data_IF_948064809467
#
_entry.id   IF_948064809467
#
_cell.length_a   1.000
_cell.length_b   1.000
_cell.length_c   1.000
_cell.angle_alpha   90.00
_cell.angle_beta   90.00
_cell.angle_gamma   90.00
#
_symmetry.space_group_name_H-M   'P 1'
#
loop_
_entity.id
_entity.type
_entity.pdbx_description
1 polymer ?
#
# COMPACT_ATOMS: atom_id res chain seq x y z
N UNK A 1 -3.08 -28.24 6.32
CA UNK A 1 -2.91 -27.39 4.78
C UNK A 1 -4.09 -26.80 5.08
N UNK A 2 -4.02 -25.28 5.05
CA UNK A 2 -5.40 -24.71 5.02
C UNK A 2 -6.12 -24.57 3.57
N UNK A 3 -7.49 -25.11 3.59
CA UNK A 3 -7.96 -24.68 2.23
C UNK A 3 -8.14 -23.33 1.84
N UNK A 4 -7.58 -23.40 0.32
CA UNK A 4 -8.11 -21.52 0.35
C UNK A 4 -9.38 -21.18 0.31
N UNK A 5 -9.42 -19.79 1.07
CA UNK A 5 -10.35 -18.84 1.41
C UNK A 5 -11.31 -18.63 -0.03
N UNK A 6 -12.35 -19.04 -0.17
CA UNK A 6 -13.39 -18.50 -1.22
C UNK A 6 -14.20 -17.32 -0.61
N UNK A 7 -14.45 -16.37 -1.67
CA UNK A 7 -16.25 -16.16 -1.27
C UNK A 7 -16.87 -16.93 -0.23
N UNK A 8 -17.64 -17.34 -0.55
CA UNK A 8 -18.90 -18.48 0.34
C UNK A 8 -17.92 -18.81 1.84
N UNK A 9 -16.59 -19.36 1.96
CA UNK A 9 -16.15 -19.15 2.80
C UNK A 9 -15.78 -17.72 4.07
N UNK A 10 -15.38 -16.53 3.53
CA UNK A 10 -15.14 -15.16 3.91
C UNK A 10 -16.57 -14.97 4.06
N UNK A 11 -17.58 -15.10 3.50
CA UNK A 11 -18.71 -14.19 4.10
C UNK A 11 -19.02 -15.67 4.93
N UNK A 12 -18.98 -16.31 5.45
CA UNK A 12 -19.78 -17.46 6.45
C UNK A 12 -18.56 -17.22 7.74
N UNK A 13 -17.16 -16.28 7.89
CA UNK A 13 -16.74 -16.11 8.58
C UNK A 13 -17.02 -14.94 9.17
N UNK A 14 -17.32 -14.23 8.69
CA UNK A 14 -17.95 -12.59 8.42
C UNK A 14 -19.08 -12.87 9.00
N UNK A 15 -19.93 -13.77 8.74
CA UNK A 15 -21.64 -13.55 9.21
C UNK A 15 -21.67 -15.15 10.47
N UNK A 16 -20.32 -15.66 11.30
CA UNK A 16 -20.93 -16.77 11.87
C UNK A 16 -19.63 -16.01 13.06
N UNK A 17 -18.44 -15.31 12.80
CA UNK A 17 -17.98 -14.26 13.42
C UNK A 17 -18.49 -12.91 13.14
N UNK A 18 -19.59 -12.92 13.10
CA UNK A 18 -21.19 -11.32 13.21
C UNK A 18 -19.60 -10.71 14.56
N UNK A 19 -19.03 -9.91 13.53
CA UNK A 19 -18.12 -8.46 14.62
C UNK A 19 -18.85 -8.42 15.81
N UNK A 20 -17.82 -9.34 17.19
CA UNK A 20 -18.41 -9.02 18.48
C UNK A 20 -17.97 -7.68 18.40
N UNK A 21 -18.87 -6.76 18.39
CA UNK A 21 -19.15 -5.50 18.91
C UNK A 21 -18.65 -5.93 20.74
N UNK A 22 -17.99 -5.97 20.91
CA UNK A 22 -17.67 -6.12 22.23
C UNK A 22 -17.08 -7.24 22.83
N UNK A 23 -15.56 -6.93 22.49
CA UNK A 23 -14.49 -7.55 23.06
C UNK A 23 -13.41 -6.63 23.22
N UNK A 24 -12.88 -6.11 24.76
CA UNK A 24 -12.15 -5.14 25.02
C UNK A 24 -10.46 -4.73 23.91
N UNK A 25 -10.49 -4.06 22.92
CA UNK A 25 -9.48 -3.35 22.13
C UNK A 25 -8.44 -3.37 23.11
N UNK A 26 -7.15 -4.03 22.97
CA UNK A 26 -6.30 -3.84 23.78
C UNK A 26 -6.16 -1.72 23.65
N UNK A 27 -5.96 -1.08 24.78
CA UNK A 27 -5.90 0.48 24.65
C UNK A 27 -4.86 1.09 23.56
N UNK A 28 -4.87 0.66 22.53
CA UNK A 28 -4.24 1.94 22.04
C UNK A 28 -5.35 3.22 22.18
N UNK A 29 -5.54 3.52 22.69
CA UNK A 29 -5.85 5.19 23.55
C UNK A 29 -5.17 5.82 22.53
N UNK A 30 -5.56 6.68 21.69
CA UNK A 30 -4.84 7.74 21.19
C UNK A 30 -4.97 8.58 22.78
N UNK A 31 -3.47 9.00 23.29
CA UNK A 31 -3.23 9.53 24.16
C UNK A 31 -3.78 10.68 23.90
N UNK A 32 -5.26 11.70 24.55
CA UNK A 32 -5.16 12.83 24.53
C UNK A 32 -4.17 13.44 25.07
N UNK A 33 -3.18 13.55 24.50
CA UNK A 33 -2.13 14.73 25.11
C UNK A 33 -1.63 14.97 23.77
N UNK A 34 -2.21 15.66 23.05
CA UNK A 34 -1.47 16.78 22.20
C UNK A 34 -0.65 16.44 20.96
N UNK A 35 -1.43 15.65 20.45
CA UNK A 35 -1.37 15.47 18.99
C UNK A 35 -2.24 17.24 18.31
N UNK A 36 -1.44 17.45 18.26
CA UNK A 36 -1.82 18.69 17.03
C UNK A 36 -2.59 18.19 15.61
N UNK A 37 -4.10 18.92 16.06
CA UNK A 37 -5.10 17.98 14.81
C UNK A 37 -4.49 17.54 13.69
N UNK A 38 -3.84 16.61 13.01
CA UNK A 38 -3.84 16.09 12.03
C UNK A 38 -4.11 16.32 10.91
N UNK A 39 -3.64 17.11 10.35
CA UNK A 39 -4.83 17.56 8.73
C UNK A 39 -5.19 16.34 8.11
N UNK A 40 -6.01 15.43 8.03
CA UNK A 40 -6.49 14.16 7.06
C UNK A 40 -6.84 14.44 5.85
N UNK A 41 -6.53 15.67 5.40
CA UNK A 41 -7.09 16.23 3.81
C UNK A 41 -6.26 15.00 2.80
N UNK A 42 -5.10 14.84 3.23
CA UNK A 42 -4.21 14.15 1.68
C UNK A 42 -5.15 12.57 1.58
N UNK A 43 -5.69 12.17 2.96
CA UNK A 43 -6.71 10.54 2.96
C UNK A 43 -7.59 10.97 2.15
N UNK A 44 -8.57 12.65 2.33
CA UNK A 44 -10.18 12.56 1.59
C UNK A 44 -9.37 13.13 0.33
N UNK A 45 -8.29 13.36 -0.13
CA UNK A 45 -8.19 13.77 -1.74
C UNK A 45 -7.80 12.32 -2.31
N UNK A 46 -7.28 12.20 -1.67
CA UNK A 46 -6.34 10.48 -2.31
C UNK A 46 -7.65 8.98 -1.86
N UNK A 47 -8.62 9.13 -1.53
CA UNK A 47 -10.18 8.21 -1.78
C UNK A 47 -10.92 8.77 -2.73
N UNK A 48 -10.89 10.10 -2.85
CA UNK A 48 -11.49 10.73 -3.85
C UNK A 48 -10.94 10.49 -5.11
N UNK A 49 -9.84 10.29 -5.36
CA UNK A 49 -9.10 10.23 -6.70
C UNK A 49 -9.22 8.42 -6.69
N UNK A 50 -9.24 7.63 -5.64
CA UNK A 50 -9.48 6.49 -6.00
C UNK A 50 -10.48 5.96 -6.24
N UNK A 51 -11.80 6.54 -5.37
CA UNK A 51 -13.59 6.59 -6.32
C UNK A 51 -13.50 6.58 -7.74
N UNK A 52 -12.69 7.67 -8.54
CA UNK A 52 -12.86 7.99 -9.51
C UNK A 52 -11.64 7.44 -10.75
N UNK A 53 -10.75 7.09 -10.02
CA UNK A 53 -10.39 6.68 -10.93
C UNK A 53 -10.71 5.27 -12.33
N UNK A 54 -11.76 4.50 -11.98
CA UNK A 54 -12.62 3.46 -12.74
C UNK A 54 -12.86 4.47 -14.14
N UNK A 55 -13.27 5.48 -13.92
CA UNK A 55 -14.17 6.13 -14.78
C UNK A 55 -13.29 6.99 -15.77
N UNK A 56 -12.05 6.99 -15.44
CA UNK A 56 -10.75 8.27 -16.09
C UNK A 56 -9.63 7.39 -16.03
N UNK A 57 -8.68 7.69 -15.51
CA UNK A 57 -7.40 6.56 -15.66
C UNK A 57 -7.34 5.64 -14.84
N UNK A 58 -8.01 4.08 -14.77
CA UNK A 58 -7.88 3.26 -13.16
C UNK A 58 -6.10 3.40 -12.93
N UNK A 59 -5.65 3.19 -13.55
CA UNK A 59 -3.96 2.87 -13.07
C UNK A 59 -3.29 4.20 -13.10
N UNK A 60 -3.09 5.14 -13.96
CA UNK A 60 -2.46 6.39 -13.44
C UNK A 60 -3.30 6.83 -12.84
N UNK A 61 -4.48 7.30 -12.06
CA UNK A 61 -5.05 7.80 -10.92
C UNK A 61 -5.37 7.49 -9.94
N UNK A 62 -5.07 6.01 -10.33
CA UNK A 62 -5.22 5.15 -8.69
C UNK A 62 -4.04 5.69 -8.19
N UNK A 63 -3.18 5.02 -8.74
CA UNK A 63 -1.51 5.57 -8.80
C UNK A 63 -1.40 7.00 -7.29
N UNK A 64 -2.01 8.05 -8.06
CA UNK A 64 -2.27 9.24 -7.88
C UNK A 64 -3.00 9.10 -6.42
N UNK A 65 -4.32 8.58 -6.10
CA UNK A 65 -5.24 8.75 -5.23
C UNK A 65 -4.29 7.67 -4.23
N UNK A 66 -3.91 6.58 -4.25
CA UNK A 66 -2.71 5.86 -3.36
C UNK A 66 -1.72 6.81 -3.26
N UNK A 67 -0.94 7.98 -4.18
CA UNK A 67 0.16 8.23 -3.08
C UNK A 67 -0.26 9.33 -2.29
N UNK A 68 -1.71 9.90 -2.70
CA UNK A 68 -1.52 10.80 -1.26
C UNK A 68 -2.25 10.24 0.15
N UNK A 69 -2.67 9.05 -0.09
CA UNK A 69 -2.88 8.42 0.95
C UNK A 69 -1.57 7.90 1.76
N UNK A 70 -0.72 7.59 0.96
CA UNK A 70 0.50 6.79 1.70
C UNK A 70 0.93 8.09 1.76
N UNK A 71 1.68 9.18 1.57
CA UNK A 71 1.89 10.02 1.56
C UNK A 71 1.95 10.63 3.33
N UNK A 72 0.81 10.45 3.55
CA UNK A 72 0.20 11.19 4.97
C UNK A 72 0.84 9.98 5.75
N UNK A 73 0.44 8.82 5.77
CA UNK A 73 0.67 7.76 6.53
C UNK A 73 2.23 7.39 6.46
N UNK A 74 2.89 7.44 5.85
CA UNK A 74 4.05 7.69 5.98
C UNK A 74 4.64 8.80 6.81
N UNK A 75 4.45 10.01 7.12
CA UNK A 75 4.34 10.88 7.55
C UNK A 75 4.21 10.64 9.13
N UNK A 76 2.84 10.15 9.55
CA UNK A 76 2.37 10.01 10.84
C UNK A 76 2.36 8.85 11.28
N UNK A 77 2.99 7.55 10.94
CA UNK A 77 3.05 6.32 10.93
C UNK A 77 4.48 6.04 11.05
N UNK A 78 5.41 6.86 10.87
CA UNK A 78 6.74 6.06 10.94
C UNK A 78 7.45 8.14 11.61
N UNK A 79 6.61 8.79 12.42
CA UNK A 79 7.35 10.11 13.02
C UNK A 79 8.19 10.83 12.19
N UNK A 80 7.67 11.39 11.33
CA UNK A 80 8.52 12.23 10.15
C UNK A 80 8.80 13.59 10.60
N UNK A 81 9.15 14.56 10.34
CA UNK A 81 9.02 15.31 10.60
C UNK A 81 7.94 16.32 10.16
N UNK A 82 7.50 17.40 10.80
CA UNK A 82 6.13 17.74 10.51
C UNK A 82 6.07 18.67 9.10
N UNK A 83 7.78 18.94 8.69
CA UNK A 83 7.85 19.84 7.81
C UNK A 83 7.85 19.02 6.33
N UNK A 84 8.08 17.46 6.88
CA UNK A 84 8.05 16.76 5.59
C UNK A 84 6.84 16.86 5.12
N UNK A 85 5.72 16.71 6.28
CA UNK A 85 4.07 16.36 5.77
C UNK A 85 3.93 17.88 5.05
N UNK A 86 4.07 19.08 5.52
CA UNK A 86 3.38 20.33 4.96
C UNK A 86 4.49 19.97 3.50
N UNK A 87 5.72 19.74 3.14
CA UNK A 87 6.32 20.05 1.95
C UNK A 87 5.06 18.98 1.36
N UNK A 88 4.77 17.66 1.21
CA UNK A 88 4.09 17.03 0.62
C UNK A 88 3.21 17.46 0.18
N UNK A 89 2.25 17.95 0.78
CA UNK A 89 0.97 18.78 1.60
C UNK A 89 1.06 19.85 0.31
N UNK A 90 2.04 20.75 -0.18
CA UNK A 90 2.14 21.81 -1.18
C UNK A 90 3.01 20.73 -2.41
N UNK A 91 3.11 19.77 -2.60
CA UNK A 91 3.46 19.25 -3.29
C UNK A 91 2.02 18.66 -4.16
N UNK A 92 1.21 17.68 -3.78
CA UNK A 92 -0.22 17.80 -4.22
C UNK A 92 -0.93 18.77 -4.73
N UNK A 93 -0.86 20.18 -4.09
CA UNK A 93 -1.26 21.39 -3.96
C UNK A 93 -1.33 21.70 -5.50
N UNK A 94 0.18 21.86 -6.15
CA UNK A 94 0.75 22.11 -7.10
C UNK A 94 0.60 21.44 -8.22
N UNK A 95 0.34 20.06 -8.09
CA UNK A 95 0.23 19.22 -9.11
C UNK A 95 -1.20 18.84 -9.01
N UNK A 96 -2.32 18.10 -8.26
CA UNK A 96 -3.16 16.94 -8.39
C UNK A 96 -4.62 17.73 -7.79
N UNK A 97 -3.90 18.72 -6.23
CA UNK A 97 -5.55 19.02 -5.16
C UNK A 97 -6.68 19.54 -5.77
N UNK A 98 -6.36 20.18 -7.13
CA UNK A 98 -7.21 21.33 -7.60
C UNK A 98 -7.81 20.57 -8.73
N UNK A 99 -7.20 19.40 -9.32
CA UNK A 99 -7.86 18.62 -10.57
C UNK A 99 -9.48 18.18 -10.63
N UNK A 100 -10.32 17.53 -10.76
CA UNK A 100 -11.83 17.00 -11.13
C UNK A 100 -11.13 15.86 -10.42
N UNK A 101 -9.91 15.08 -10.43
CA UNK A 101 -9.57 13.77 -9.55
C UNK A 101 -9.91 14.17 -8.14
N UNK A 102 -9.63 15.06 -7.72
CA UNK A 102 -9.63 15.40 -6.07
C UNK A 102 -11.09 15.76 -5.39
N UNK A 103 -11.37 16.34 -6.44
CA UNK A 103 -12.67 17.28 -5.66
C UNK A 103 -13.60 16.34 -4.97
N UNK A 104 -14.67 17.54 -4.19
CA UNK A 104 -15.29 16.59 -3.07
C UNK A 104 -16.23 15.85 -4.14
N UNK A 105 -16.87 14.69 -3.07
CA UNK A 105 -18.12 13.92 -3.54
C UNK A 105 -19.29 14.77 -3.28
N UNK A 106 -20.25 14.79 -3.56
CA UNK A 106 -21.44 14.96 -2.54
C UNK A 106 -21.81 14.40 -1.60
N UNK A 107 -22.63 15.27 -0.34
CA UNK A 107 -22.62 15.00 1.05
C UNK A 107 -23.16 13.44 0.31
N UNK A 108 -23.54 12.35 1.64
CA UNK A 108 -24.18 10.99 1.67
C UNK A 108 -23.58 10.27 3.09
N UNK A 109 -24.97 9.40 3.07
CA UNK A 109 -24.75 8.95 4.42
C UNK A 109 -23.51 7.77 4.04
N UNK A 110 -22.90 7.77 5.35
CA UNK A 110 -21.51 5.98 5.66
C UNK A 110 -22.73 5.28 5.53
N UNK A 111 -21.94 4.22 4.33
CA UNK A 111 -21.91 2.93 4.42
C UNK A 111 -21.31 1.86 5.64
N UNK A 112 -22.48 1.58 6.34
CA UNK A 112 -21.97 0.65 7.16
C UNK A 112 -21.46 -0.52 7.04
N UNK A 113 -21.28 -0.86 6.00
CA UNK A 113 -20.44 -2.07 4.90
C UNK A 113 -19.96 -2.00 3.82
N UNK A 114 -18.86 -0.33 3.82
CA UNK A 114 -17.99 -0.69 3.06
C UNK A 114 -16.65 -1.39 3.11
N UNK A 115 -15.84 -1.87 4.34
CA UNK A 115 -14.94 -2.55 4.43
C UNK A 115 -14.73 -3.53 3.61
N UNK A 116 -16.61 -4.37 4.03
CA UNK A 116 -16.96 -5.61 3.88
C UNK A 116 -17.40 -5.88 2.37
N UNK A 117 -17.60 -4.46 1.85
CA UNK A 117 -17.73 -4.56 -0.32
C UNK A 117 -16.08 -4.45 -0.36
N UNK A 118 -15.24 -3.65 0.14
CA UNK A 118 -14.22 -3.60 -0.24
C UNK A 118 -13.52 -4.72 -0.47
N UNK A 119 -13.24 -5.58 0.52
CA UNK A 119 -12.83 -6.77 0.94
C UNK A 119 -13.32 -7.92 -0.12
N UNK A 120 -14.85 -8.13 -0.01
CA UNK A 120 -15.09 -8.48 -0.75
C UNK A 120 -14.79 -8.34 -2.43
N UNK A 121 -14.54 -7.76 -2.99
CA UNK A 121 -13.83 -6.99 -3.76
C UNK A 121 -12.74 -6.72 -4.31
N UNK A 122 -12.03 -7.22 -3.23
CA UNK A 122 -10.43 -7.99 -3.31
C UNK A 122 -10.38 -9.37 -3.30
N UNK A 123 -10.82 -10.24 -2.67
CA UNK A 123 -11.33 -11.27 -2.73
C UNK A 123 -11.74 -11.80 -3.81
N UNK A 124 -12.59 -11.23 -5.04
CA UNK A 124 -13.20 -11.66 -5.83
C UNK A 124 -11.59 -11.98 -7.36
N UNK A 125 -10.83 -11.77 -6.48
CA UNK A 125 -9.05 -11.80 -7.77
C UNK A 125 -7.93 -12.16 -6.47
N UNK A 126 -8.43 -12.43 -5.41
CA UNK A 126 -7.70 -12.45 -4.51
C UNK A 126 -5.78 -13.59 -4.73
N UNK A 127 -6.17 -14.22 -5.27
CA UNK A 127 -5.14 -15.77 -6.00
C UNK A 127 -4.21 -15.56 -6.94
N UNK A 128 -4.54 -14.13 -7.72
CA UNK A 128 -4.52 -13.96 -9.20
C UNK A 128 -3.64 -12.79 -8.99
N UNK A 129 -2.16 -12.68 -9.69
CA UNK A 129 -1.52 -11.48 -9.60
C UNK A 129 -1.94 -10.68 -10.38
N UNK A 130 -2.81 -9.22 -9.99
CA UNK A 130 -3.22 -8.46 -10.60
C UNK A 130 -2.09 -7.41 -10.98
N UNK A 131 -1.67 -6.90 -11.63
CA UNK A 131 -0.56 -5.64 -12.30
C UNK A 131 0.43 -5.29 -10.75
N UNK A 132 1.19 -6.42 -10.64
CA UNK A 132 2.06 -6.42 -9.46
C UNK A 132 1.86 -6.21 -7.93
N UNK A 133 0.41 -6.65 -7.78
CA UNK A 133 -0.39 -6.36 -7.02
C UNK A 133 -1.33 -5.13 -6.14
N UNK A 134 -1.42 -4.30 -7.27
CA UNK A 134 -2.07 -2.84 -7.46
C UNK A 134 -3.29 -3.02 -6.46
N UNK A 135 -4.11 -4.24 -6.72
CA UNK A 135 -5.46 -4.49 -6.18
C UNK A 135 -5.46 -4.47 -4.85
N UNK A 136 -4.30 -5.03 -4.16
CA UNK A 136 -4.27 -5.36 -2.72
C UNK A 136 -3.65 -4.03 -2.48
N UNK A 137 -2.62 -3.51 -2.56
CA UNK A 137 -2.21 -2.13 -2.28
C UNK A 137 -2.98 -0.99 -1.99
N UNK A 138 -3.77 -1.13 -3.00
CA UNK A 138 -5.43 -0.04 -3.25
C UNK A 138 -6.35 -0.37 -2.41
N UNK A 139 -6.59 -1.35 -2.36
CA UNK A 139 -7.84 -2.18 -1.14
C UNK A 139 -7.21 -1.52 0.31
N UNK A 140 -5.84 -1.97 0.38
CA UNK A 140 -5.09 -1.95 2.25
C UNK A 140 -5.25 -0.37 2.25
N UNK A 141 -5.19 0.65 1.29
CA UNK A 141 -5.31 2.02 2.01
C UNK A 141 -6.50 2.54 2.12
N UNK A 142 -7.67 2.17 0.99
CA UNK A 142 -8.99 2.12 1.31
C UNK A 142 -9.41 2.04 2.74
N UNK A 143 -9.57 0.78 2.98
CA UNK A 143 -9.99 -0.12 4.04
C UNK A 143 -9.42 0.69 5.26
N UNK A 144 -8.16 1.08 5.20
CA UNK A 144 -7.47 2.05 6.15
C UNK A 144 -8.26 3.66 6.74
N UNK A 145 -8.38 3.90 5.30
CA UNK A 145 -9.06 5.43 5.20
C UNK A 145 -10.44 5.30 5.38
N UNK A 146 -11.30 4.42 4.79
CA UNK A 146 -12.71 3.96 5.71
C UNK A 146 -12.90 3.74 7.36
N UNK A 147 -11.94 3.25 7.46
CA UNK A 147 -11.92 2.60 9.10
C UNK A 147 -11.39 4.16 10.08
N UNK A 148 -10.32 5.11 9.42
CA UNK A 148 -10.20 6.31 10.21
C UNK A 148 -10.76 6.67 9.87
N UNK A 149 -11.48 7.33 8.97
CA UNK A 149 -12.65 8.56 8.70
C UNK A 149 -14.08 7.65 7.58
N UNK A 150 -14.62 6.90 8.69
CA UNK A 150 -16.20 6.24 8.41
C UNK A 150 -17.00 7.38 7.58
N UNK A 151 -17.20 8.52 7.80
CA UNK A 151 -17.85 9.64 7.11
C UNK A 151 -17.54 10.33 5.93
N UNK A 152 -16.20 9.26 5.29
CA UNK A 152 -16.04 9.32 4.02
C UNK A 152 -16.74 8.35 2.94
N UNK A 153 -16.88 6.82 3.90
CA UNK A 153 -17.41 5.97 3.33
C UNK A 153 -18.63 5.83 2.74
N UNK A 154 -18.46 7.06 2.09
CA UNK A 154 -20.39 6.67 1.07
C UNK A 154 -19.78 5.89 -0.13
N UNK A 155 -21.45 5.46 0.16
CA UNK A 155 -22.04 4.53 -1.35
C UNK A 155 -21.52 4.91 -2.67
N UNK A 156 -21.40 6.37 -3.01
CA UNK A 156 -20.49 6.38 -4.32
C UNK A 156 -19.09 6.17 -4.06
N UNK A 157 -18.25 6.60 -3.23
CA UNK A 157 -16.65 6.49 -3.02
C UNK A 157 -16.61 4.77 -2.82
N UNK A 158 -17.53 4.24 -1.85
CA UNK A 158 -16.91 2.59 -2.13
C UNK A 158 -17.42 1.76 -3.48
N UNK A 159 -18.33 2.20 -4.11
CA UNK A 159 -18.45 1.14 -5.09
C UNK A 159 -17.57 1.84 -5.97
N UNK A 160 -17.13 3.06 -6.52
CA UNK A 160 -16.13 3.46 -6.93
C UNK A 160 -14.27 2.76 -6.45
N UNK A 161 -14.22 2.67 -5.63
CA UNK A 161 -13.12 1.83 -4.81
C UNK A 161 -13.42 0.81 -5.30
N UNK A 162 -14.33 0.19 -5.23
CA UNK A 162 -14.41 -1.68 -5.27
C UNK A 162 -14.37 -1.63 -7.03
N UNK A 163 -15.17 -1.09 -8.08
CA UNK A 163 -14.87 -0.65 -9.43
C UNK A 163 -13.10 -0.60 -9.94
N UNK A 164 -12.55 0.30 -9.09
CA UNK A 164 -10.79 0.23 -9.28
C UNK A 164 -10.09 -1.11 -9.17
N UNK A 165 -10.57 -1.52 -7.77
CA UNK A 165 -10.13 -3.07 -7.37
C UNK A 165 -10.60 -4.21 -8.65
N UNK A 166 -11.68 -4.28 -9.14
CA UNK A 166 -11.45 -5.32 -9.82
C UNK A 166 -11.14 -4.55 -11.38
N UNK A 167 -11.03 -3.67 -11.80
CA UNK A 167 -10.19 -3.29 -13.16
C UNK A 167 -9.41 -4.09 -13.36
N UNK A 168 -7.80 -3.87 -12.20
CA UNK A 168 -6.39 -4.48 -12.15
C UNK A 168 -6.73 -5.94 -12.91
N UNK A 169 -5.93 -5.82 -13.91
CA UNK A 169 -5.65 -7.35 -14.92
C UNK A 169 -4.56 -7.77 -14.51
N UNK A 170 -4.83 -9.75 -14.71
CA UNK A 170 -3.63 -10.47 -13.92
C UNK A 170 -2.33 -9.51 -15.40
N UNK A 171 -1.22 -10.09 -14.33
CA UNK A 171 0.26 -9.51 -15.15
C UNK A 171 1.07 -10.46 -14.55
N UNK A 172 1.52 -11.60 -15.13
CA UNK A 172 2.53 -12.46 -15.26
C UNK A 172 1.97 -13.67 -14.09
N UNK A 173 0.50 -13.77 -14.54
CA UNK A 173 -0.15 -15.17 -13.08
C UNK A 173 0.60 -16.42 -13.90
N UNK A 174 2.02 -16.50 -13.14
CA UNK A 174 2.34 -18.42 -13.32
C UNK A 174 2.07 -18.85 -12.16
N UNK A 175 2.74 -20.05 -12.10
CA UNK A 175 2.71 -20.80 -10.56
C UNK A 175 3.23 -19.96 -9.44
N UNK A 176 3.35 -20.59 -8.57
CA UNK A 176 4.05 -19.68 -7.91
C UNK A 176 5.34 -21.00 -7.78
N UNK A 177 6.39 -20.76 -7.14
CA UNK A 177 7.51 -21.35 -6.60
C UNK A 177 6.67 -21.98 -5.27
N UNK A 178 7.09 -23.27 -5.15
CA UNK A 178 6.48 -24.29 -4.05
C UNK A 178 7.83 -23.80 -3.02
N UNK A 179 8.87 -23.76 -3.11
CA UNK A 179 9.92 -23.23 -2.29
C UNK A 179 9.77 -21.81 -1.70
N UNK A 180 8.59 -20.79 -2.14
CA UNK A 180 8.51 -19.64 -1.89
C UNK A 180 7.53 -19.60 -0.65
N UNK A 181 7.49 -19.87 0.50
CA UNK A 181 7.03 -19.93 1.68
C UNK A 181 7.09 -18.61 2.60
N UNK A 182 6.68 -17.61 2.59
CA UNK A 182 6.70 -16.38 3.19
C UNK A 182 5.71 -16.95 4.77
N UNK A 183 6.28 -15.86 6.14
CA UNK A 183 5.57 -16.30 7.40
C UNK A 183 3.80 -15.78 7.33
N UNK A 184 3.18 -16.44 8.18
CA UNK A 184 2.00 -15.60 8.42
C UNK A 184 1.95 -14.11 8.28
N UNK A 185 1.23 -13.66 7.89
CA UNK A 185 1.09 -12.25 7.46
C UNK A 185 0.80 -11.69 9.70
N UNK A 186 0.35 -12.39 9.67
CA UNK A 186 -0.34 -11.88 11.33
C UNK A 186 1.12 -12.03 12.23
N UNK A 187 2.33 -12.67 11.79
CA UNK A 187 3.72 -12.45 12.15
C UNK A 187 4.42 -11.68 11.57
N UNK A 188 3.95 -9.88 12.27
CA UNK A 188 4.44 -8.69 11.13
C UNK A 188 5.92 -8.98 11.32
N UNK A 189 6.77 -9.51 12.75
CA UNK A 189 7.95 -9.43 12.66
C UNK A 189 8.79 -10.06 11.54
N UNK A 190 8.88 -11.58 11.62
CA UNK A 190 9.15 -12.31 10.52
C UNK A 190 8.66 -12.36 9.14
N UNK A 191 6.88 -11.56 8.95
CA UNK A 191 6.73 -10.98 7.59
C UNK A 191 7.30 -10.10 6.72
N UNK A 192 7.75 -9.18 7.95
CA UNK A 192 8.14 -8.18 7.46
C UNK A 192 9.75 -8.20 7.21
N UNK A 193 10.40 -8.63 7.91
CA UNK A 193 11.59 -9.45 7.16
C UNK A 193 11.82 -9.90 6.08
N UNK A 194 11.04 -10.85 5.46
CA UNK A 194 10.86 -12.04 4.59
C UNK A 194 10.58 -10.82 3.65
N UNK A 195 9.68 -9.97 3.46
CA UNK A 195 9.23 -9.14 2.66
C UNK A 195 10.61 -8.26 1.94
N UNK A 196 11.08 -7.76 3.26
CA UNK A 196 12.48 -6.73 3.14
C UNK A 196 13.27 -7.43 1.92
N UNK A 197 13.86 -9.19 2.84
CA UNK A 197 15.03 -9.71 1.94
C UNK A 197 14.35 -10.01 0.66
N UNK A 198 13.49 -10.31 0.15
CA UNK A 198 12.91 -10.39 -1.36
C UNK A 198 13.81 -9.20 -1.92
N UNK A 199 12.27 -7.63 -1.01
CA UNK A 199 12.98 -6.15 -1.98
C UNK A 199 14.51 -5.84 -2.08
N UNK A 200 14.96 -6.47 -1.16
CA UNK A 200 16.67 -5.95 -1.16
C UNK A 200 17.33 -7.03 -2.31
N UNK A 201 16.99 -8.41 -2.38
CA UNK A 201 17.76 -8.99 -3.27
C UNK A 201 16.79 -8.85 -4.56
N UNK A 202 15.71 -8.45 -5.19
CA UNK A 202 15.05 -7.78 -5.95
C UNK A 202 15.87 -6.41 -6.66
N UNK A 203 16.70 -5.79 -5.43
CA UNK A 203 17.15 -4.40 -5.93
C UNK A 203 18.74 -5.04 -6.92
N UNK A 204 19.10 -5.96 -6.25
CA UNK A 204 20.76 -6.40 -6.84
C UNK A 204 19.92 -7.56 -7.97
N UNK A 205 19.13 -7.85 -8.27
CA UNK A 205 18.48 -8.76 -9.49
C UNK A 205 18.44 -7.65 -10.55
N UNK A 206 17.41 -6.55 -10.59
CA UNK A 206 17.11 -6.20 -11.28
C UNK A 206 17.87 -4.03 -11.59
N UNK A 207 18.98 -4.65 -11.14
CA UNK A 207 20.37 -3.39 -11.38
C UNK A 207 19.92 -3.01 -12.67
N UNK A 208 19.48 -1.66 -13.16
CA UNK A 208 19.86 -0.93 -14.82
C UNK A 208 18.85 -1.57 -15.10
N UNK A 209 17.42 -2.04 -15.03
CA UNK A 209 16.24 -2.34 -15.32
C UNK A 209 14.61 -1.84 -14.75
N UNK A 210 15.18 -0.64 -13.69
CA UNK A 210 14.36 0.14 -13.13
C UNK A 210 13.72 -0.60 -11.83
N UNK A 211 13.31 0.10 -10.83
CA UNK A 211 12.62 -0.22 -9.96
C UNK A 211 11.45 -0.45 -9.21
N UNK A 212 10.41 -0.87 -10.53
CA UNK A 212 9.46 -1.49 -9.84
C UNK A 212 9.40 -2.39 -9.44
N UNK A 213 10.37 -3.25 -9.35
CA UNK A 213 10.08 -4.47 -8.90
C UNK A 213 9.97 -4.67 -7.40
N UNK A 214 11.32 -3.81 -7.22
CA UNK A 214 11.17 -3.88 -5.57
C UNK A 214 10.59 -2.58 -4.89
N UNK A 215 10.59 -2.21 -5.52
CA UNK A 215 9.18 -0.89 -4.71
C UNK A 215 7.30 -1.70 -4.83
N UNK A 216 7.59 -2.49 -5.88
CA UNK A 216 6.25 -3.07 -5.51
C UNK A 216 6.43 -4.54 -4.87
N UNK A 217 7.19 -4.92 -4.18
CA UNK A 217 7.32 -5.85 -3.47
C UNK A 217 7.10 -5.41 -2.05
N UNK A 218 7.99 -4.31 -1.85
CA UNK A 218 7.51 -3.54 -0.72
C UNK A 218 6.25 -3.25 -0.65
N UNK A 219 5.77 -2.34 -1.26
CA UNK A 219 4.24 -1.94 -1.40
C UNK A 219 3.19 -3.04 -1.30
N UNK A 220 3.04 -3.83 -2.24
CA UNK A 220 2.29 -5.38 -1.82
C UNK A 220 2.57 -5.84 -0.96
N UNK A 221 3.86 -6.06 -0.50
CA UNK A 221 4.18 -7.07 1.18
C UNK A 221 3.57 -6.03 2.63
N UNK A 222 4.15 -4.45 2.32
CA UNK A 222 3.36 -3.92 3.53
C UNK A 222 1.71 -3.52 3.27
N UNK A 223 0.92 -3.89 2.17
CA UNK A 223 -0.48 -4.19 1.96
C UNK A 223 -0.76 -5.14 3.05
N UNK A 224 -0.28 -6.41 2.91
CA UNK A 224 -0.65 -7.53 3.42
C UNK A 224 -0.25 -7.36 5.19
N UNK A 225 1.01 -7.22 5.68
CA UNK A 225 1.22 -7.36 6.46
C UNK A 225 -0.14 -5.89 7.39
N UNK A 226 -0.38 -4.76 6.54
CA UNK A 226 -0.91 -3.61 7.83
C UNK A 226 -2.70 -4.57 7.64
N UNK A 227 -2.94 -5.41 6.66
CA UNK A 227 -4.33 -5.72 6.18
C UNK A 227 -4.40 -6.90 7.57
N UNK A 228 -3.61 -7.42 7.71
CA UNK A 228 -3.26 -8.54 8.76
C UNK A 228 -3.14 -7.51 10.37
N UNK A 229 -2.68 -6.81 10.53
CA UNK A 229 -2.80 -5.56 11.76
C UNK A 229 -3.63 -5.21 12.28
N UNK A 230 -4.44 -4.50 10.51
CA UNK A 230 -6.07 -4.13 10.89
C UNK A 230 -6.77 -5.08 11.48
N UNK A 231 -6.86 -6.45 11.85
CA UNK A 231 -7.51 -7.91 12.24
C UNK A 231 -8.12 -8.29 10.92
N UNK A 232 -7.85 -8.09 9.63
CA UNK A 232 -7.65 -8.49 7.92
C UNK A 232 -6.95 -9.74 8.38
N UNK A 233 -6.46 -10.53 8.75
CA UNK A 233 -5.52 -11.70 8.40
C UNK A 233 -6.17 -12.63 7.48
N UNK A 234 -7.51 -13.06 7.49
CA UNK A 234 -8.01 -13.63 6.47
C UNK A 234 -7.70 -13.26 5.20
N UNK A 235 -8.11 -12.00 4.76
CA UNK A 235 -8.07 -11.27 3.90
C UNK A 235 -6.77 -11.49 3.30
N UNK A 236 -5.48 -10.80 4.32
CA UNK A 236 -4.31 -10.64 3.84
C UNK A 236 -3.80 -11.88 3.49
N UNK A 237 -4.38 -13.40 4.00
CA UNK A 237 -4.12 -14.79 3.82
C UNK A 237 -4.65 -14.80 2.33
N UNK A 238 -5.77 -14.13 1.98
CA UNK A 238 -6.45 -14.72 0.64
C UNK A 238 -5.96 -13.77 -0.51
N UNK A 239 -4.85 -13.07 -0.08
CA UNK A 239 -3.88 -12.82 -1.30
C UNK A 239 -2.07 -13.20 -1.04
N UNK A 240 -2.28 -14.31 -0.29
CA UNK A 240 -1.15 -15.15 -0.15
C UNK A 240 -0.09 -15.68 -1.58
N UNK A 241 -1.55 -16.05 -2.59
CA UNK A 241 -1.04 -16.73 -3.10
C UNK A 241 0.01 -15.80 -4.62
N UNK A 242 -1.42 -14.98 -4.48
CA UNK A 242 -0.71 -13.83 -5.73
C UNK A 242 0.66 -13.06 -5.30
N UNK A 243 0.45 -13.37 -3.97
CA UNK A 243 2.08 -12.61 -3.18
C UNK A 243 3.18 -13.71 -3.79
N UNK A 244 3.15 -14.61 -3.54
CA UNK A 244 3.76 -15.43 -3.74
C UNK A 244 4.62 -15.98 -5.20
N UNK A 245 3.31 -15.68 -6.66
CA UNK A 245 3.48 -15.15 -7.65
C UNK A 245 4.20 -13.93 -8.33
N UNK A 246 4.29 -13.26 -7.32
CA UNK A 246 4.92 -11.95 -7.58
C UNK A 246 6.53 -12.39 -7.28
N UNK A 247 6.92 -12.86 -6.02
CA UNK A 247 7.75 -13.19 -5.30
C UNK A 247 8.97 -14.33 -6.84
N UNK A 248 8.08 -15.00 -6.86
CA UNK A 248 8.69 -16.45 -8.05
C UNK A 248 8.79 -15.46 -9.17
N UNK A 249 8.21 -14.33 -9.81
CA UNK A 249 8.64 -13.59 -10.56
C UNK A 249 9.59 -12.48 -10.53
N UNK A 250 10.00 -12.15 -9.44
CA UNK A 250 11.02 -11.36 -9.24
C UNK A 250 12.54 -12.53 -8.84
N UNK A 251 12.54 -13.19 -8.45
CA UNK A 251 13.35 -14.31 -8.22
C UNK A 251 14.06 -14.70 -10.00
N UNK A 252 12.76 -14.66 -11.09
CA UNK A 252 13.84 -14.91 -11.96
C UNK A 252 14.39 -13.99 -12.20
N UNK A 253 14.07 -12.57 -12.26
CA UNK A 253 15.51 -11.60 -12.89
C UNK A 253 14.82 -10.94 -13.89
N UNK A 254 15.35 -10.18 -14.73
CA UNK A 254 14.64 -9.09 -15.95
C UNK A 254 14.76 -10.43 -17.15
N UNK A 255 13.84 -10.08 -17.66
CA UNK A 255 13.95 -10.91 -19.11
C UNK A 255 14.96 -10.30 -20.04
N UNK A 256 15.52 -11.47 -20.96
CA UNK A 256 16.63 -11.33 -22.09
C UNK A 256 16.61 -10.13 -22.19
N UNK A 257 15.14 -9.27 -23.05
CA UNK A 257 15.10 -8.46 -23.68
C UNK A 257 14.45 -7.45 -23.28
N UNK A 258 14.91 -7.80 -21.72
CA UNK A 258 14.18 -6.21 -21.07
C UNK A 258 14.75 -4.86 -21.17
N UNK A 259 13.99 -4.24 -21.33
CA UNK A 259 14.61 -2.64 -21.29
C UNK A 259 15.31 -2.21 -20.45
N UNK A 260 16.49 -1.41 -20.73
CA UNK A 260 17.49 -1.02 -19.28
C UNK A 260 16.70 0.57 -19.06
N UNK A 261 16.67 0.61 -17.68
CA UNK A 261 16.50 1.82 -17.37
C UNK A 261 17.32 2.27 -16.68
N UNK A 262 18.04 3.68 -16.47
CA UNK A 262 19.05 4.06 -15.50
C UNK A 262 18.84 4.25 -14.44
N UNK A 263 19.23 3.47 -13.16
CA UNK A 263 19.41 3.59 -11.73
C UNK A 263 19.48 5.15 -11.85
N UNK A 264 19.02 5.34 -10.15
CA UNK A 264 19.41 6.63 -9.18
C UNK A 264 20.98 6.88 -8.98
N UNK A 265 21.05 7.76 -9.00
CA UNK A 265 22.41 8.32 -8.53
C UNK A 265 22.44 8.03 -7.11
N UNK A 266 23.64 7.37 -6.68
CA UNK A 266 23.79 6.91 -4.97
C UNK A 266 23.95 8.56 -4.40
N UNK A 267 23.08 8.76 -3.44
CA UNK A 267 22.04 9.90 -2.77
C UNK A 267 22.11 9.24 -1.23
N UNK A 268 22.70 10.11 0.12
CA UNK A 268 22.51 10.27 1.30
C UNK A 268 21.53 10.63 1.84
N UNK A 269 20.14 11.66 1.06
CA UNK A 269 19.34 11.99 1.19
C UNK A 269 18.68 11.07 1.18
N UNK A 270 17.34 10.77 2.49
CA UNK A 270 16.31 9.90 2.43
C UNK A 270 14.93 10.54 2.67
N UNK A 271 13.83 9.79 2.53
CA UNK A 271 12.33 10.38 2.33
C UNK A 271 11.98 11.02 3.77
N UNK A 272 12.64 10.46 4.81
CA UNK A 272 12.58 10.97 6.23
C UNK A 272 13.32 12.13 6.26
N UNK A 273 13.78 12.81 5.38
CA UNK A 273 14.85 14.13 5.63
C UNK A 273 13.97 15.27 5.00
N UNK A 274 13.49 16.39 5.11
CA UNK A 274 13.01 17.81 4.56
C UNK A 274 13.75 17.78 3.27
N UNK A 275 15.50 18.08 3.41
CA UNK A 275 15.98 18.03 2.19
C UNK A 275 16.06 17.34 0.85
N UNK A 276 15.46 16.27 1.48
CA UNK A 276 14.98 14.97 0.36
C UNK A 276 14.12 15.74 -0.42
N UNK A 277 13.17 16.16 0.37
CA UNK A 277 11.89 16.77 -0.45
C UNK A 277 11.71 17.88 -1.29
N UNK A 278 13.15 19.05 -0.47
CA UNK A 278 13.60 20.30 -1.20
C UNK A 278 13.96 19.84 -2.49
N UNK A 279 15.26 19.21 -2.28
CA UNK A 279 15.51 18.48 -3.78
C UNK A 279 15.47 18.11 -4.37
N UNK A 280 14.00 17.32 -4.73
CA UNK A 280 12.95 16.90 -5.71
C UNK A 280 12.21 17.89 -6.55
N UNK A 281 12.18 18.78 -5.94
CA UNK A 281 11.42 20.11 -6.21
C UNK A 281 10.02 20.06 -6.74
N UNK A 282 9.23 20.72 -7.39
CA UNK A 282 7.85 21.11 -7.42
C UNK A 282 7.33 20.10 -8.25
N UNK A 283 7.76 19.26 -9.32
CA UNK A 283 7.30 18.56 -10.79
C UNK A 283 7.55 17.06 -10.20
N UNK A 284 8.30 16.78 -9.12
CA UNK A 284 8.87 14.82 -9.59
C UNK A 284 7.61 14.18 -8.76
N UNK A 285 6.51 14.10 -9.07
CA UNK A 285 5.67 13.53 -8.29
C UNK A 285 5.46 12.21 -9.03
N UNK A 286 5.96 12.13 -10.59
CA UNK A 286 5.57 11.03 -11.75
C UNK A 286 4.16 10.71 -11.31
N UNK A 287 3.77 9.55 -11.30
CA UNK A 287 3.06 9.01 -10.68
C UNK A 287 2.11 8.17 -8.75
N UNK A 288 3.38 8.60 -8.61
CA UNK A 288 3.34 8.67 -7.31
C UNK A 288 4.10 7.74 -6.27
N UNK A 289 4.85 6.92 -7.14
CA UNK A 289 5.53 6.23 -6.07
C UNK A 289 6.83 6.41 -5.46
N UNK A 290 6.95 7.48 -5.40
CA UNK A 290 8.19 8.44 -4.46
C UNK A 290 7.78 8.49 -3.16
N UNK A 291 6.06 8.00 -2.86
CA UNK A 291 5.77 8.33 -1.77
C UNK A 291 5.34 6.88 -1.25
N UNK A 292 5.01 6.06 -2.00
CA UNK A 292 4.44 4.84 -1.90
C UNK A 292 5.59 4.04 -1.21
N UNK A 293 6.68 4.02 -2.21
CA UNK A 293 7.73 2.90 -1.97
C UNK A 293 8.27 3.61 -0.13
N UNK A 294 8.78 4.59 0.09
CA UNK A 294 9.13 4.51 1.08
C UNK A 294 8.44 4.58 2.54
N UNK A 295 7.07 4.65 2.00
CA UNK A 295 5.65 4.53 3.25
C UNK A 295 5.77 2.91 3.56
N UNK A 296 5.85 2.00 2.17
CA UNK A 296 6.22 0.23 2.42
C UNK A 296 7.47 0.03 3.14
N UNK A 297 8.84 0.91 2.96
CA UNK A 297 10.35 0.50 3.68
C UNK A 297 10.55 0.99 4.92
N UNK A 298 9.86 2.48 5.60
CA UNK A 298 9.74 2.56 7.31
C UNK A 298 8.91 1.80 8.14
N UNK A 299 7.74 1.55 7.18
CA UNK A 299 6.76 0.73 7.64
C UNK A 299 7.61 -0.65 8.07
N UNK A 300 7.40 -1.65 6.98
CA UNK A 300 8.25 -2.72 7.10
C UNK A 300 9.74 -3.06 7.92
N UNK A 301 10.31 -2.46 8.11
CA UNK A 301 12.03 -1.94 8.57
C UNK A 301 11.23 -1.61 10.01
N UNK A 302 10.33 -0.88 10.66
CA UNK A 302 9.67 -0.85 12.19
C UNK A 302 9.48 -2.14 12.43
N UNK A 303 8.33 -2.77 11.33
CA UNK A 303 7.44 -4.21 12.34
C UNK A 303 8.74 -5.16 12.07
N UNK A 304 9.94 -5.02 11.68
CA UNK A 304 10.82 -6.10 11.30
C UNK A 304 11.79 -6.26 12.44
N UNK A 305 11.90 -4.87 13.15
CA UNK A 305 12.99 -4.50 13.99
C UNK A 305 14.26 -5.71 13.96
N UNK A 306 14.61 -4.83 13.01
CA UNK A 306 16.10 -6.19 13.00
C UNK A 306 17.36 -4.76 12.24
N UNK A 307 18.38 -4.33 12.89
CA UNK A 307 18.69 -3.29 13.07
C UNK A 307 20.05 -3.66 11.82
N UNK A 308 20.20 -4.91 11.78
CA UNK A 308 21.26 -5.38 10.33
C UNK A 308 20.91 -5.31 9.46
N UNK A 309 19.29 -6.00 8.93
CA UNK A 309 18.56 -6.06 7.84
C UNK A 309 18.61 -4.84 7.27
N UNK A 310 18.41 -3.14 8.45
CA UNK A 310 18.03 -1.98 8.03
C UNK A 310 19.44 -1.27 7.89
N UNK A 311 19.98 -1.73 8.22
CA UNK A 311 21.82 -1.00 7.62
C UNK A 311 22.09 -1.38 6.53
N UNK A 312 21.96 -2.75 5.77
CA UNK A 312 22.14 -3.74 4.70
C UNK A 312 21.47 -3.09 3.68
N UNK A 313 20.27 -2.57 3.98
CA UNK A 313 19.00 -2.20 2.75
C UNK A 313 19.53 -0.25 2.54
N UNK A 314 19.73 0.47 3.99
CA UNK A 314 19.66 1.70 4.18
C UNK A 314 20.84 1.81 2.53
N UNK A 315 22.20 1.24 2.77
CA UNK A 315 23.02 0.90 1.78
C UNK A 315 22.56 1.09 0.34
N UNK A 316 21.76 0.57 0.23
CA UNK A 316 21.35 0.19 -1.48
C UNK A 316 19.95 1.16 -1.22
N UNK A 317 19.43 1.86 -0.58
CA UNK A 317 17.99 2.09 -0.87
C UNK A 317 17.88 3.07 -1.49
N UNK A 318 19.00 4.31 -2.11
CA UNK A 318 18.96 4.94 -2.99
C UNK A 318 18.53 4.82 -4.10
N UNK A 319 18.71 3.17 -4.93
CA UNK A 319 17.77 2.67 -5.84
C UNK A 319 16.91 2.50 -5.42
N UNK A 320 15.64 3.31 -4.91
CA UNK A 320 14.33 3.30 -4.37
C UNK A 320 13.84 4.52 -4.37
N UNK A 321 14.91 5.53 -4.37
CA UNK A 321 14.19 6.68 -3.62
C UNK A 321 15.04 8.30 -4.18
#
# INVERSE_FOLDING_TARGET
>A
MSLPLDRRRFTKLAAAGGFLAGTALPDWAWSAETKQATDLRLMELGINALARSPERSYFADGHRGASMISAYLLCTENDLPPAVLVRMTELFDLNWAKTKLCASFPEGDPDPKAIEKVSLALLDGGPVLREVGHNVIFASLAIKTFSAMPQLATQQRVAGVCQLIRSFKPWRDVEPDADIQPPSFADQAAASKFILQEASAAVDRFQGFGQGFAGHMLTFGQALVELAEMGNEELAEGCRTAFCKYVTVTRKGPDADARRIADHRPSKLRPNEVEYWQKRGDKSLGIGHVFKYPYGYYYLLAKANDPQLAESWDAKAFYLF
#
